data_IF_244895532658
#
_entry.id   IF_244895532658
#
_cell.length_a   1.000
_cell.length_b   1.000
_cell.length_c   1.000
_cell.angle_alpha   90.00
_cell.angle_beta   90.00
_cell.angle_gamma   90.00
#
_symmetry.space_group_name_H-M   'P 1'
#
loop_
_entity.id
_entity.type
_entity.pdbx_description
1 polymer ?
#
# COMPACT_ATOMS: atom_id res chain seq x y z
N UNK A 1 -26.33 18.97 34.32
CA UNK A 1 -26.32 20.27 33.96
C UNK A 1 -26.56 20.60 31.89
N UNK A 2 -27.96 21.01 32.09
CA UNK A 2 -28.48 20.85 30.70
C UNK A 2 -28.76 22.29 30.19
N UNK A 3 -28.25 22.97 29.02
CA UNK A 3 -28.44 24.04 28.34
C UNK A 3 -29.36 24.07 27.53
N UNK A 4 -30.29 24.92 27.52
CA UNK A 4 -31.58 25.28 26.54
C UNK A 4 -31.52 25.57 25.34
N UNK A 5 -32.20 25.79 24.52
CA UNK A 5 -32.86 26.52 23.11
C UNK A 5 -32.34 27.58 22.55
N UNK A 6 -32.37 28.20 21.56
CA UNK A 6 -32.98 28.88 20.46
C UNK A 6 -32.40 29.11 19.45
N UNK A 7 -33.23 28.87 18.22
CA UNK A 7 -33.86 29.37 17.23
C UNK A 7 -34.22 30.42 16.57
N UNK A 8 -34.31 30.58 15.44
CA UNK A 8 -34.46 31.87 14.35
C UNK A 8 -33.72 32.53 13.46
N UNK A 9 -33.76 32.87 12.28
CA UNK A 9 -34.53 33.30 10.99
C UNK A 9 -33.93 33.32 10.04
N UNK A 10 -34.88 32.64 8.31
CA UNK A 10 -35.42 33.23 7.50
C UNK A 10 -34.93 33.87 6.43
N UNK A 11 -34.76 34.02 4.96
CA UNK A 11 -34.86 34.41 4.04
C UNK A 11 -33.62 35.12 3.11
N UNK A 12 -33.35 34.67 2.25
CA UNK A 12 -34.52 35.25 0.69
C UNK A 12 -34.48 34.45 -0.54
N UNK A 13 -34.75 34.00 -1.12
CA UNK A 13 -35.14 33.51 -2.54
C UNK A 13 -35.09 34.86 -3.77
N UNK A 14 -33.70 34.77 -4.37
CA UNK A 14 -33.45 34.96 -5.76
C UNK A 14 -34.24 34.30 -7.13
N UNK A 15 -35.27 34.70 -7.17
CA UNK A 15 -35.66 34.51 -8.97
C UNK A 15 -35.53 34.86 -9.95
N UNK A 16 -35.07 34.34 -11.01
CA UNK A 16 -34.54 34.74 -12.41
C UNK A 16 -35.31 34.14 -13.62
N UNK A 17 -36.02 34.59 -14.31
CA UNK A 17 -36.99 34.04 -14.99
C UNK A 17 -35.68 34.39 -16.53
N UNK A 18 -35.94 33.42 -17.54
CA UNK A 18 -35.32 34.21 -18.60
C UNK A 18 -35.62 33.01 -19.57
N UNK A 19 -36.78 33.07 -20.72
CA UNK A 19 -37.17 32.79 -21.91
C UNK A 19 -36.95 32.27 -23.12
N UNK A 20 -37.50 31.24 -23.08
CA UNK A 20 -37.79 30.63 -24.26
C UNK A 20 -37.31 30.96 -25.51
N UNK A 21 -36.64 30.05 -26.74
CA UNK A 21 -36.44 30.03 -28.32
C UNK A 21 -37.26 28.48 -28.09
N UNK A 22 -37.90 28.69 -29.59
CA UNK A 22 -39.11 28.05 -30.37
C UNK A 22 -38.20 26.68 -31.08
N UNK A 23 -38.81 25.74 -30.85
CA UNK A 23 -38.56 24.45 -31.63
C UNK A 23 -38.99 24.99 -33.55
N UNK A 24 -37.79 24.86 -34.08
CA UNK A 24 -38.02 24.88 -35.74
C UNK A 24 -37.52 23.82 -35.87
N UNK A 25 -38.33 22.82 -37.00
CA UNK A 25 -38.75 21.55 -37.51
C UNK A 25 -37.88 22.11 -38.54
N UNK A 26 -36.69 21.55 -39.10
CA UNK A 26 -35.85 21.41 -39.97
C UNK A 26 -36.28 19.84 -40.65
N UNK A 27 -37.51 20.20 -41.90
CA UNK A 27 -36.60 19.82 -42.99
C UNK A 27 -35.93 19.43 -44.01
N UNK A 28 -35.33 18.08 -43.60
CA UNK A 28 -33.87 17.83 -44.02
C UNK A 28 -34.12 17.41 -45.20
N UNK A 29 -33.43 17.90 -46.69
CA UNK A 29 -34.36 16.84 -47.72
C UNK A 29 -33.21 16.00 -47.90
N UNK A 30 -33.99 14.84 -48.49
CA UNK A 30 -33.29 13.49 -48.75
C UNK A 30 -32.51 14.10 -49.80
N UNK A 31 -31.11 14.06 -50.30
CA UNK A 31 -30.22 13.94 -51.13
C UNK A 31 -28.47 14.36 -50.69
N UNK A 32 -28.22 13.34 -50.18
CA UNK A 32 -26.88 13.17 -49.93
C UNK A 32 -26.70 11.70 -49.26
N UNK A 33 -27.25 10.88 -49.75
CA UNK A 33 -26.54 9.57 -49.18
C UNK A 33 -25.84 9.56 -50.68
N UNK A 34 -24.21 9.10 -50.61
CA UNK A 34 -23.30 8.62 -51.48
C UNK A 34 -21.86 8.42 -50.61
N UNK A 35 -21.36 9.84 -50.30
CA UNK A 35 -20.14 9.85 -50.00
C UNK A 35 -19.68 9.08 -48.34
N UNK A 36 -20.26 7.75 -48.14
CA UNK A 36 -20.04 7.42 -46.64
C UNK A 36 -19.54 6.23 -46.49
N UNK A 37 -18.82 5.66 -47.66
CA UNK A 37 -18.52 4.04 -47.28
C UNK A 37 -16.75 3.84 -47.74
N UNK A 38 -15.92 4.83 -47.55
CA UNK A 38 -14.43 4.82 -48.25
C UNK A 38 -13.48 5.03 -46.77
N UNK A 39 -14.06 5.59 -45.13
CA UNK A 39 -12.60 5.68 -44.29
C UNK A 39 -12.86 5.10 -43.47
N UNK A 40 -13.62 3.88 -42.76
CA UNK A 40 -13.82 3.41 -41.52
C UNK A 40 -13.11 2.21 -41.16
N UNK A 41 -11.98 1.93 -42.09
CA UNK A 41 -11.15 0.09 -41.50
C UNK A 41 -10.10 0.61 -41.77
N UNK A 42 -9.30 2.03 -40.59
CA UNK A 42 -7.87 1.91 -40.76
C UNK A 42 -7.64 2.39 -39.20
N UNK A 43 -8.39 2.56 -38.02
CA UNK A 43 -7.96 2.89 -36.70
C UNK A 43 -8.32 1.88 -35.42
N UNK A 44 -8.40 0.61 -35.64
CA UNK A 44 -8.96 -0.47 -34.79
C UNK A 44 -7.65 -1.35 -34.42
N UNK A 45 -6.16 -1.44 -34.65
CA UNK A 45 -5.39 -2.09 -34.04
C UNK A 45 -4.11 -1.58 -33.84
N UNK A 46 -4.34 -0.39 -32.71
CA UNK A 46 -3.49 0.52 -31.42
C UNK A 46 -3.91 0.30 -30.19
N UNK A 47 -4.88 -0.67 -29.80
CA UNK A 47 -5.62 -0.86 -28.75
C UNK A 47 -5.12 -2.36 -27.91
N UNK A 48 -3.92 -2.87 -28.86
CA UNK A 48 -3.74 -4.24 -28.36
C UNK A 48 -2.38 -3.89 -27.49
N UNK A 49 -1.93 -2.74 -26.80
CA UNK A 49 -0.95 -2.89 -26.39
C UNK A 49 -0.67 -1.93 -25.26
N UNK A 50 -1.39 -2.56 -23.64
CA UNK A 50 -1.05 -2.20 -22.41
C UNK A 50 -1.34 -3.26 -21.55
N UNK A 51 -0.55 -4.52 -22.13
CA UNK A 51 -1.06 -5.97 -21.69
C UNK A 51 0.54 -6.45 -20.91
N UNK A 52 1.31 -5.47 -20.56
CA UNK A 52 2.66 -5.35 -19.85
C UNK A 52 1.84 -5.92 -18.50
N UNK A 53 2.00 -7.25 -18.30
CA UNK A 53 1.82 -7.76 -16.90
C UNK A 53 3.31 -7.65 -16.29
N UNK A 54 3.41 -6.70 -15.66
CA UNK A 54 4.41 -6.52 -14.64
C UNK A 54 4.86 -7.33 -13.97
N UNK A 55 5.43 -8.54 -13.83
CA UNK A 55 5.81 -9.03 -12.82
C UNK A 55 6.45 -7.49 -12.28
N UNK A 56 6.34 -7.35 -10.81
CA UNK A 56 6.89 -6.50 -9.87
C UNK A 56 8.34 -6.98 -10.00
N UNK A 57 9.32 -6.26 -9.73
CA UNK A 57 10.75 -6.55 -10.02
C UNK A 57 11.17 -6.13 -9.08
N UNK A 58 12.42 -6.25 -8.34
CA UNK A 58 12.90 -5.73 -6.73
C UNK A 58 12.29 -5.69 -5.61
N UNK A 59 12.25 -4.91 -4.99
CA UNK A 59 12.43 -4.77 -3.28
C UNK A 59 10.88 -3.58 -3.26
N UNK A 60 9.84 -4.56 -2.31
CA UNK A 60 9.09 -3.19 -1.38
C UNK A 60 9.92 -2.54 -0.07
N UNK A 61 8.93 -1.97 0.00
CA UNK A 61 9.15 -1.44 1.70
C UNK A 61 7.96 -1.11 2.20
N UNK A 62 7.31 -1.02 3.25
CA UNK A 62 6.19 -1.25 3.67
C UNK A 62 6.41 -1.08 5.35
N UNK A 63 5.34 0.50 6.34
CA UNK A 63 5.85 0.49 7.13
C UNK A 63 3.79 0.50 7.97
N UNK A 64 3.76 0.69 9.22
CA UNK A 64 2.53 0.29 10.18
C UNK A 64 2.89 0.98 11.36
N UNK A 65 2.31 1.58 11.68
CA UNK A 65 2.37 2.61 13.46
C UNK A 65 2.24 1.56 14.76
N UNK A 66 1.72 0.21 14.15
CA UNK A 66 1.44 -0.63 14.89
C UNK A 66 0.94 -2.06 14.39
N UNK A 67 1.28 -3.12 15.28
CA UNK A 67 0.79 -4.64 15.02
C UNK A 67 -0.42 -4.67 14.66
N UNK A 68 -1.67 -4.31 15.22
CA UNK A 68 -3.21 -4.32 14.91
C UNK A 68 -3.46 -4.38 13.09
N UNK A 69 -2.39 -2.85 13.13
CA UNK A 69 -2.75 -2.39 11.41
C UNK A 69 -1.90 -3.14 10.89
N UNK A 70 -1.08 -3.27 11.19
CA UNK A 70 0.16 -4.11 9.91
C UNK A 70 -0.54 -5.32 9.71
N UNK A 71 -1.37 -6.86 10.80
CA UNK A 71 -2.09 -7.65 10.34
C UNK A 71 -2.91 -7.75 9.67
N UNK A 72 -3.71 -6.16 9.88
CA UNK A 72 -5.17 -6.07 9.02
C UNK A 72 -4.51 -5.70 7.52
N UNK A 73 -3.31 -5.21 7.46
CA UNK A 73 -2.97 -4.74 5.81
C UNK A 73 -2.99 -6.21 4.91
N UNK A 74 -3.28 -5.45 3.36
CA UNK A 74 -2.93 -6.68 2.88
C UNK A 74 -1.30 -7.28 2.49
N UNK A 75 -0.61 -7.30 3.50
CA UNK A 75 0.66 -7.44 3.70
C UNK A 75 0.73 -8.26 5.25
N UNK A 76 -0.49 -8.48 5.82
CA UNK A 76 -0.29 -8.95 7.34
C UNK A 76 -0.55 -10.47 7.24
N UNK A 77 0.41 -11.25 6.34
CA UNK A 77 0.48 -12.67 6.01
C UNK A 77 2.15 -12.70 5.99
N UNK A 78 2.89 -11.36 5.49
CA UNK A 78 4.26 -11.52 6.11
C UNK A 78 5.04 -10.90 7.59
N UNK A 79 3.82 -10.50 8.46
CA UNK A 79 4.15 -10.30 9.93
C UNK A 79 4.32 -11.78 10.18
N UNK A 80 5.36 -12.16 10.74
CA UNK A 80 5.61 -13.13 11.31
C UNK A 80 5.40 -13.33 12.91
N UNK A 81 5.19 -14.33 13.89
CA UNK A 81 4.85 -14.27 15.13
C UNK A 81 5.80 -14.02 16.29
N UNK A 82 7.22 -13.68 15.59
CA UNK A 82 7.88 -12.74 16.82
C UNK A 82 8.00 -11.42 16.84
N UNK A 83 7.32 -11.09 16.16
CA UNK A 83 6.77 -9.68 16.08
C UNK A 83 5.92 -9.74 17.05
N UNK A 84 5.99 -9.04 18.37
CA UNK A 84 5.00 -8.91 19.44
C UNK A 84 3.70 -8.14 19.25
N UNK A 85 2.68 -8.30 19.81
CA UNK A 85 1.90 -7.50 19.95
C UNK A 85 1.91 -6.01 20.21
N UNK A 86 2.78 -5.97 21.30
CA UNK A 86 2.76 -3.99 21.52
C UNK A 86 4.05 -3.37 20.61
N UNK A 87 4.31 -4.27 19.47
CA UNK A 87 5.39 -3.64 18.66
C UNK A 87 4.87 -2.00 17.84
N UNK A 88 5.23 -1.27 17.51
CA UNK A 88 5.09 -0.24 16.81
C UNK A 88 5.97 0.24 15.79
N UNK A 89 6.03 0.84 15.25
CA UNK A 89 6.77 1.66 13.76
C UNK A 89 7.47 0.50 13.02
N UNK A 90 6.97 -0.22 12.84
CA UNK A 90 6.99 -1.97 11.88
C UNK A 90 7.24 -0.89 10.73
N UNK A 91 8.60 -1.52 10.16
CA UNK A 91 9.03 -1.85 9.10
C UNK A 91 8.99 -2.53 8.57
N UNK A 92 8.74 -3.13 6.87
CA UNK A 92 9.12 -4.22 6.44
C UNK A 92 9.76 -4.18 5.27
N UNK A 93 10.62 -4.75 4.94
CA UNK A 93 11.52 -4.50 3.52
C UNK A 93 11.52 -5.88 2.89
N UNK A 94 10.50 -6.62 1.84
CA UNK A 94 10.94 -7.49 1.38
C UNK A 94 11.63 -7.61 -0.31
N UNK A 95 11.97 -8.72 -0.98
CA UNK A 95 12.08 -8.97 -2.37
C UNK A 95 10.98 -9.65 -2.96
N UNK A 96 10.43 -8.92 -4.16
CA UNK A 96 9.26 -9.81 -4.81
C UNK A 96 9.74 -10.96 -5.79
N UNK A 97 10.56 -11.12 -5.78
CA UNK A 97 11.30 -12.60 -6.57
C UNK A 97 11.69 -13.74 -5.84
N UNK A 98 12.33 -13.63 -4.57
CA UNK A 98 12.86 -14.32 -4.10
C UNK A 98 12.80 -14.43 -2.98
N UNK A 99 12.82 -15.23 -1.54
CA UNK A 99 12.86 -15.23 -0.27
C UNK A 99 14.03 -14.34 0.27
N UNK A 100 13.94 -13.44 1.01
CA UNK A 100 14.34 -12.36 2.01
C UNK A 100 13.53 -11.24 2.48
N UNK A 101 13.38 -11.53 3.68
CA UNK A 101 12.34 -9.81 4.23
C UNK A 101 13.61 -9.12 5.22
N UNK A 102 12.98 -8.20 5.63
CA UNK A 102 13.73 -7.45 7.16
C UNK A 102 12.77 -6.90 7.62
N UNK A 103 12.41 -6.69 8.49
CA UNK A 103 11.84 -6.51 9.93
C UNK A 103 12.59 -5.21 10.77
N UNK A 104 12.18 -4.22 11.03
CA UNK A 104 12.67 -3.34 12.19
C UNK A 104 11.01 -2.57 12.93
N UNK A 105 11.69 -2.75 14.36
CA UNK A 105 10.03 -2.49 14.88
C UNK A 105 10.35 -2.13 16.26
N UNK A 106 10.00 -1.52 17.46
CA UNK A 106 9.78 -0.89 18.77
C UNK A 106 8.72 -1.71 19.45
N UNK A 107 9.65 -2.32 20.57
CA UNK A 107 8.43 -3.41 21.34
C UNK A 107 9.84 -2.96 23.04
N UNK A 108 8.56 -2.81 23.52
CA UNK A 108 9.07 -2.91 24.98
C UNK A 108 9.48 -4.69 25.35
N UNK A 109 8.67 -5.24 25.14
CA UNK A 109 9.21 -6.52 25.42
C UNK A 109 9.74 -7.80 25.07
N UNK A 110 10.02 -6.75 23.56
CA UNK A 110 10.42 -7.78 22.23
C UNK A 110 10.01 -9.11 21.59
N UNK A 111 11.12 -9.55 21.10
CA UNK A 111 10.42 -11.26 20.35
C UNK A 111 10.11 -12.06 21.95
N UNK A 112 9.10 -12.62 21.79
CA UNK A 112 8.41 -13.23 22.70
C UNK A 112 7.92 -14.40 22.13
N UNK A 113 8.37 -15.04 21.20
CA UNK A 113 7.81 -16.35 20.42
C UNK A 113 8.52 -17.36 21.05
N UNK A 114 8.18 -18.39 21.95
CA UNK A 114 8.84 -19.70 22.56
C UNK A 114 9.29 -20.50 21.68
N UNK A 115 9.59 -19.97 20.56
CA UNK A 115 10.93 -20.80 19.58
C UNK A 115 11.83 -20.07 19.35
N UNK A 116 12.53 -18.47 19.86
CA UNK A 116 13.24 -18.03 19.59
C UNK A 116 14.16 -18.30 20.87
N UNK A 117 15.69 -18.64 20.19
CA UNK A 117 16.45 -18.89 21.36
C UNK A 117 18.06 -18.00 21.25
N UNK A 118 18.79 -17.50 22.46
CA UNK A 118 19.74 -17.16 21.59
C UNK A 118 20.89 -17.75 20.88
N UNK A 119 21.47 -17.19 20.21
CA UNK A 119 22.90 -18.30 19.01
C UNK A 119 23.14 -17.11 18.29
N UNK A 120 24.01 -17.88 17.89
CA UNK A 120 25.06 -17.41 16.84
C UNK A 120 23.78 -17.43 15.14
N UNK A 121 23.96 -16.21 14.87
CA UNK A 121 23.08 -15.74 13.41
C UNK A 121 24.11 -15.90 12.33
N UNK A 122 23.42 -16.86 11.10
CA UNK A 122 23.80 -16.85 10.03
C UNK A 122 23.53 -16.53 8.82
N UNK A 123 23.92 -16.19 7.70
CA UNK A 123 23.80 -16.18 6.39
C UNK A 123 23.90 -14.41 6.61
N UNK A 124 23.30 -14.01 5.21
CA UNK A 124 23.58 -12.45 4.67
C UNK A 124 22.51 -11.59 5.67
N UNK A 125 22.73 -10.86 6.51
CA UNK A 125 21.96 -10.54 7.10
C UNK A 125 21.67 -8.75 6.71
N UNK A 126 22.82 -7.92 5.87
CA UNK A 126 22.54 -7.08 4.60
C UNK A 126 21.09 -6.73 4.38
N UNK A 127 21.17 -5.51 4.47
CA UNK A 127 20.17 -5.09 3.85
C UNK A 127 20.39 -3.55 3.26
N UNK A 128 20.28 -3.00 2.14
CA UNK A 128 20.11 -1.46 1.87
C UNK A 128 19.20 -0.42 2.09
N UNK A 129 18.30 -0.60 2.97
CA UNK A 129 16.96 -0.01 3.59
C UNK A 129 17.79 1.05 4.39
N UNK A 130 17.63 2.36 4.10
CA UNK A 130 18.11 3.49 4.94
C UNK A 130 17.66 3.42 6.60
N UNK A 131 17.35 2.37 6.92
CA UNK A 131 16.55 2.24 8.56
C UNK A 131 17.82 1.01 8.93
N UNK A 132 17.91 0.07 8.15
CA UNK A 132 18.72 -1.23 8.11
C UNK A 132 20.22 -0.62 8.73
N UNK A 133 20.82 -1.20 10.06
CA UNK A 133 22.28 -0.52 10.78
C UNK A 133 23.48 -1.38 9.46
N UNK A 134 24.21 -0.68 9.67
CA UNK A 134 25.28 -1.15 8.64
C UNK A 134 26.67 -2.14 9.32
N UNK A 135 25.91 -2.03 10.91
CA UNK A 135 26.57 -3.33 11.28
C UNK A 135 25.28 -4.73 11.78
N UNK A 136 25.75 -5.45 11.61
CA UNK A 136 24.96 -6.70 11.98
C UNK A 136 25.66 -7.42 13.48
N UNK A 137 25.06 -8.06 14.45
CA UNK A 137 25.97 -8.52 15.29
C UNK A 137 26.28 -10.07 15.19
N UNK A 138 27.23 -10.88 15.24
CA UNK A 138 26.94 -12.43 15.14
C UNK A 138 26.42 -12.83 16.02
N UNK A 139 25.43 -12.65 16.70
CA UNK A 139 25.16 -13.10 18.04
C UNK A 139 23.94 -12.70 18.34
N UNK A 140 22.57 -13.18 18.76
CA UNK A 140 21.27 -12.28 18.86
C UNK A 140 20.27 -13.39 19.07
N UNK A 141 18.84 -13.84 19.03
CA UNK A 141 17.80 -14.33 18.62
C UNK A 141 17.71 -15.06 17.43
N UNK A 142 17.60 -16.79 17.56
CA UNK A 142 17.09 -17.60 16.25
C UNK A 142 16.35 -17.95 16.64
N UNK A 143 15.20 -17.61 15.77
CA UNK A 143 13.61 -17.78 15.67
C UNK A 143 13.51 -18.38 14.62
N UNK A 144 13.72 -19.89 13.97
CA UNK A 144 13.32 -20.74 13.70
C UNK A 144 14.51 -20.48 12.36
N UNK A 145 14.02 -20.17 11.26
CA UNK A 145 14.93 -19.41 9.84
C UNK A 145 15.32 -17.84 9.96
N UNK A 146 14.71 -17.05 11.30
CA UNK A 146 14.55 -15.68 11.62
C UNK A 146 15.93 -15.37 12.74
N UNK A 147 16.45 -14.22 12.02
CA UNK A 147 17.38 -14.01 12.78
C UNK A 147 16.94 -12.54 13.90
N UNK A 148 17.45 -12.40 14.86
CA UNK A 148 16.83 -11.01 15.69
C UNK A 148 17.84 -10.43 16.09
N UNK A 149 17.98 -9.18 16.58
CA UNK A 149 18.78 -8.34 17.58
C UNK A 149 18.11 -7.00 17.58
N UNK A 150 18.65 -6.60 19.25
CA UNK A 150 18.49 -4.88 19.52
C UNK A 150 19.30 -4.45 18.89
N UNK A 151 19.70 -3.05 18.56
CA UNK A 151 20.35 -2.16 18.35
C UNK A 151 19.44 -1.28 18.28
N UNK A 152 20.26 0.48 18.79
CA UNK A 152 19.80 1.81 19.00
C UNK A 152 18.54 2.11 19.56
N UNK A 153 18.01 1.21 20.61
CA UNK A 153 16.10 0.90 20.74
C UNK A 153 15.54 0.44 20.01
N UNK A 154 15.81 -0.35 18.91
CA UNK A 154 15.03 -0.83 17.77
C UNK A 154 15.37 -2.61 17.45
N UNK A 155 14.36 -3.63 17.48
CA UNK A 155 14.26 -4.65 17.31
C UNK A 155 14.76 -5.03 15.61
N UNK A 156 15.60 -5.70 15.21
CA UNK A 156 15.62 -5.98 13.82
C UNK A 156 15.61 -7.11 14.07
N UNK A 157 14.67 -7.69 12.65
CA UNK A 157 14.58 -9.04 12.27
C UNK A 157 14.90 -9.37 10.87
N UNK A 158 15.75 -10.55 10.55
CA UNK A 158 15.72 -10.92 8.74
C UNK A 158 15.91 -12.61 8.69
N UNK A 159 14.99 -12.79 7.43
CA UNK A 159 15.11 -13.84 6.97
C UNK A 159 16.17 -14.86 6.21
N UNK A 160 16.55 -15.87 6.94
CA UNK A 160 18.00 -16.18 6.22
C UNK A 160 17.76 -17.49 5.73
N UNK A 161 16.51 -17.55 5.05
CA UNK A 161 16.44 -18.99 3.98
C UNK A 161 16.68 -18.69 2.93
#
# INVERSE_FOLDING_TARGET
MTHRTAASRTTTASRTAGTRPAARARRIPALALVAALAATVGATLLLSGCGMSLNPVGRANVSWNDYDTAKKSDDGYRVPMLVPDDATDIRLRYDLQTTGAWFRFDSETGPTADYCAAGSMRGDGGSDASWWPDEVPDDGLVCGNWHVFHDDGHWYAWDAR
#
